data_IF_658066657463
#
_entry.id   IF_658066657463
#
_cell.length_a   1.000
_cell.length_b   1.000
_cell.length_c   1.000
_cell.angle_alpha   90.00
_cell.angle_beta   90.00
_cell.angle_gamma   90.00
#
_symmetry.space_group_name_H-M   'P 1'
#
loop_
_entity.id
_entity.type
_entity.pdbx_description
1 polymer ?
#
# COMPACT_ATOMS: atom_id res chain seq x y z
N UNK A 1 46.14 9.88 40.94
CA UNK A 1 45.73 9.10 42.17
C UNK A 1 44.25 8.49 41.99
N UNK A 2 44.30 7.19 42.25
CA UNK A 2 43.39 6.56 42.08
C UNK A 2 42.75 5.69 42.77
N UNK A 3 41.26 5.49 42.85
CA UNK A 3 40.61 4.42 43.87
C UNK A 3 39.26 3.98 43.13
N UNK A 4 39.12 2.96 42.66
CA UNK A 4 39.04 1.66 43.04
C UNK A 4 37.35 1.54 42.81
N UNK A 5 36.67 0.74 42.23
CA UNK A 5 35.99 -0.47 42.12
C UNK A 5 34.85 -0.61 43.41
N UNK A 6 33.53 -0.59 43.33
CA UNK A 6 32.63 -1.63 44.01
C UNK A 6 31.67 -1.90 43.23
N UNK A 7 32.04 -3.69 42.51
CA UNK A 7 30.91 -4.27 41.64
C UNK A 7 29.29 -4.39 42.59
N UNK A 8 28.55 -4.33 42.34
CA UNK A 8 27.17 -4.86 42.74
C UNK A 8 26.08 -5.52 41.60
N UNK A 9 26.24 -6.98 41.66
CA UNK A 9 25.27 -8.13 41.07
C UNK A 9 24.14 -8.17 41.58
N UNK A 10 23.17 -7.35 41.00
CA UNK A 10 21.80 -7.57 40.88
C UNK A 10 21.09 -8.54 40.29
N UNK A 11 20.79 -10.29 40.49
CA UNK A 11 20.22 -10.95 40.32
C UNK A 11 19.09 -10.45 39.92
N UNK A 12 18.10 -10.07 38.63
CA UNK A 12 16.63 -10.27 38.32
C UNK A 12 16.12 -11.56 37.78
N UNK A 13 15.05 -11.95 38.82
CA UNK A 13 14.74 -13.40 38.38
C UNK A 13 13.40 -13.39 37.44
N UNK A 14 13.84 -14.53 36.80
CA UNK A 14 12.41 -14.87 35.84
C UNK A 14 11.54 -14.87 36.25
N UNK A 15 9.64 -14.41 35.92
CA UNK A 15 8.97 -14.69 36.30
C UNK A 15 8.11 -15.99 34.96
N UNK A 16 8.14 -17.14 36.15
CA UNK A 16 7.30 -18.30 34.89
C UNK A 16 5.90 -17.99 34.62
N UNK A 17 5.82 -17.70 33.46
CA UNK A 17 4.38 -17.75 33.00
C UNK A 17 3.90 -19.60 32.84
N UNK A 18 2.66 -19.43 33.87
CA UNK A 18 2.01 -20.71 33.78
C UNK A 18 1.27 -20.82 32.82
N UNK A 19 1.76 -22.13 31.85
CA UNK A 19 0.49 -22.19 30.61
C UNK A 19 -0.71 -22.82 31.04
N UNK A 20 -1.90 -22.05 30.52
CA UNK A 20 -3.31 -22.89 30.92
C UNK A 20 -3.52 -23.83 29.33
N UNK A 21 -4.16 -24.54 29.37
CA UNK A 21 -4.81 -25.79 28.60
C UNK A 21 -5.40 -24.80 27.06
N UNK A 22 -4.95 -25.06 26.51
CA UNK A 22 -5.66 -24.23 25.07
C UNK A 22 -7.45 -25.01 24.84
N UNK A 23 -8.35 -24.64 24.84
CA UNK A 23 -9.49 -24.99 24.34
C UNK A 23 -9.85 -25.22 22.91
N UNK A 24 -9.86 -26.53 22.68
CA UNK A 24 -9.60 -27.47 21.33
C UNK A 24 -10.89 -26.67 20.06
N UNK A 25 -10.10 -25.57 19.56
CA UNK A 25 -11.76 -25.06 18.53
C UNK A 25 -11.76 -26.53 17.64
N UNK A 26 -13.33 -26.93 17.11
CA UNK A 26 -13.24 -28.27 16.38
C UNK A 26 -13.91 -27.52 14.79
N UNK A 27 -13.02 -28.01 13.61
CA UNK A 27 -13.18 -27.25 12.75
C UNK A 27 -14.72 -27.80 11.61
N UNK A 28 -15.58 -26.57 11.69
CA UNK A 28 -16.53 -26.60 10.57
C UNK A 28 -16.46 -26.97 9.34
N UNK A 29 -17.29 -28.12 8.83
CA UNK A 29 -16.96 -28.91 7.79
C UNK A 29 -17.02 -28.19 6.48
N UNK A 30 -15.44 -28.10 5.72
CA UNK A 30 -15.63 -27.55 4.51
C UNK A 30 -16.88 -27.73 3.40
N UNK A 31 -17.80 -27.28 2.92
CA UNK A 31 -18.48 -27.23 1.99
C UNK A 31 -17.47 -26.63 0.32
N UNK A 32 -17.67 -27.62 -0.36
CA UNK A 32 -17.16 -27.67 -1.71
C UNK A 32 -17.08 -26.59 -2.18
N UNK A 33 -15.33 -26.40 -2.79
CA UNK A 33 -14.75 -25.15 -4.18
C UNK A 33 -15.32 -25.88 -5.45
N UNK A 34 -16.19 -24.97 -6.14
CA UNK A 34 -17.00 -25.38 -7.50
C UNK A 34 -15.59 -25.37 -8.29
N UNK A 35 -15.19 -26.27 -9.08
CA UNK A 35 -14.09 -26.95 -10.20
C UNK A 35 -14.56 -25.45 -11.17
N UNK A 36 -13.32 -24.84 -11.50
CA UNK A 36 -13.20 -23.98 -13.15
C UNK A 36 -13.44 -24.60 -14.54
N UNK A 37 -14.60 -23.70 -14.94
CA UNK A 37 -14.96 -24.31 -16.44
C UNK A 37 -13.76 -24.20 -17.67
N UNK A 38 -13.59 -24.88 -18.21
CA UNK A 38 -12.58 -25.30 -19.36
C UNK A 38 -12.58 -23.90 -20.40
N UNK A 39 -11.82 -23.08 -20.81
CA UNK A 39 -11.59 -22.13 -21.87
C UNK A 39 -10.75 -21.51 -21.71
N UNK A 40 -9.17 -21.84 -22.70
CA UNK A 40 -8.50 -20.64 -23.86
C UNK A 40 -7.17 -21.52 -23.98
N UNK A 41 -7.81 -22.25 -25.38
CA UNK A 41 -6.26 -22.26 -26.12
C UNK A 41 -5.60 -21.88 -26.58
N UNK A 42 -4.45 -21.86 -26.01
CA UNK A 42 -3.15 -20.94 -26.25
C UNK A 42 -2.46 -20.98 -27.33
N UNK A 43 -2.55 -20.52 -28.92
CA UNK A 43 -2.09 -20.94 -30.08
C UNK A 43 -0.88 -20.20 -29.70
N UNK A 44 0.66 -20.73 -30.04
CA UNK A 44 2.18 -19.51 -30.30
C UNK A 44 2.27 -19.78 -31.41
N UNK A 45 2.23 -18.53 -31.88
CA UNK A 45 3.32 -17.93 -33.02
C UNK A 45 4.33 -17.12 -32.77
N UNK A 46 5.49 -17.72 -33.18
CA UNK A 46 7.15 -17.29 -32.76
C UNK A 46 7.06 -15.97 -33.55
N UNK A 47 7.39 -14.80 -32.87
CA UNK A 47 7.75 -13.83 -34.21
C UNK A 47 8.64 -12.90 -32.80
N UNK A 48 10.21 -12.59 -32.78
CA UNK A 48 10.95 -11.74 -32.91
C UNK A 48 10.18 -9.77 -32.80
N UNK A 49 10.39 -9.82 -31.37
CA UNK A 49 10.20 -8.41 -30.88
C UNK A 49 9.43 -7.83 -29.32
N UNK A 50 9.87 -7.35 -28.92
CA UNK A 50 9.37 -6.64 -27.37
C UNK A 50 7.94 -6.69 -27.22
N UNK A 51 7.63 -7.21 -26.27
CA UNK A 51 6.31 -7.36 -26.33
C UNK A 51 5.76 -6.16 -25.14
N UNK A 52 5.02 -5.02 -26.11
CA UNK A 52 4.67 -3.94 -24.59
C UNK A 52 3.32 -4.97 -24.41
N UNK A 53 3.10 -5.16 -23.08
CA UNK A 53 2.01 -5.27 -22.67
C UNK A 53 1.08 -4.07 -21.86
N UNK A 54 0.34 -3.72 -23.32
CA UNK A 54 -0.52 -2.55 -22.48
C UNK A 54 -2.01 -3.03 -22.14
N UNK A 55 -2.25 -3.32 -20.80
CA UNK A 55 -3.57 -3.58 -19.92
C UNK A 55 -4.72 -2.61 -20.52
N UNK A 56 -5.39 -3.59 -21.63
CA UNK A 56 -6.67 -2.48 -21.46
C UNK A 56 -7.40 -2.83 -20.37
N UNK A 57 -8.34 -2.07 -19.64
CA UNK A 57 -9.40 -2.13 -18.05
C UNK A 57 -10.48 -2.97 -18.84
N UNK A 58 -11.23 -3.65 -18.32
CA UNK A 58 -12.34 -4.22 -18.47
C UNK A 58 -13.52 -3.91 -18.01
N UNK A 59 -14.52 -3.44 -19.25
CA UNK A 59 -16.00 -3.10 -18.71
C UNK A 59 -16.18 -3.26 -17.14
N UNK A 60 -16.68 -2.76 -16.15
CA UNK A 60 -17.13 -2.60 -14.95
C UNK A 60 -18.33 -3.42 -15.12
N UNK A 61 -18.59 -3.98 -13.36
CA UNK A 61 -19.65 -5.29 -13.14
C UNK A 61 -20.92 -3.90 -12.44
N UNK A 62 -21.62 -4.03 -12.40
CA UNK A 62 -22.75 -2.61 -11.56
C UNK A 62 -23.11 -3.49 -10.25
N UNK A 63 -22.61 -3.05 -9.06
CA UNK A 63 -22.82 -2.40 -8.10
C UNK A 63 -23.88 -1.37 -7.25
N UNK A 64 -24.89 -1.66 -7.15
CA UNK A 64 -25.61 -0.99 -6.58
C UNK A 64 -25.50 0.88 -6.47
N UNK A 65 -26.37 1.90 -7.01
CA UNK A 65 -26.07 3.06 -7.52
C UNK A 65 -26.59 4.21 -6.10
N UNK A 66 -26.65 3.62 -5.01
CA UNK A 66 -26.59 4.49 -3.94
C UNK A 66 -25.88 4.70 -2.69
N UNK A 67 -24.12 4.37 -3.28
CA UNK A 67 -23.48 4.82 -2.17
C UNK A 67 -22.35 5.89 -2.78
N UNK A 68 -22.48 6.19 -3.90
CA UNK A 68 -21.55 7.33 -4.49
C UNK A 68 -21.89 8.94 -3.94
N UNK A 69 -21.26 9.33 -3.25
CA UNK A 69 -21.25 10.78 -2.55
C UNK A 69 -22.12 11.44 -3.81
N UNK A 70 -22.72 12.58 -3.81
CA UNK A 70 -23.09 13.82 -4.35
C UNK A 70 -21.97 14.42 -5.70
N UNK A 71 -22.15 13.96 -6.57
CA UNK A 71 -20.52 14.06 -7.63
C UNK A 71 -21.26 15.40 -8.50
N UNK A 72 -21.95 16.32 -8.25
CA UNK A 72 -22.26 17.21 -8.90
C UNK A 72 -21.03 17.90 -8.90
N UNK A 73 -19.79 18.21 -8.48
CA UNK A 73 -18.40 18.92 -8.71
C UNK A 73 -17.71 17.53 -9.56
N UNK A 74 -17.40 16.62 -9.27
CA UNK A 74 -16.76 16.10 -10.43
C UNK A 74 -16.89 15.60 -11.61
N UNK A 75 -18.01 16.28 -12.51
CA UNK A 75 -17.96 16.48 -13.99
C UNK A 75 -16.35 16.85 -14.68
N UNK A 76 -15.61 17.43 -13.87
CA UNK A 76 -14.92 18.06 -15.16
C UNK A 76 -13.23 17.51 -15.04
N UNK A 77 -12.63 16.60 -13.89
CA UNK A 77 -11.42 16.20 -13.66
C UNK A 77 -11.34 14.82 -14.42
N UNK A 78 -10.83 15.17 -15.90
CA UNK A 78 -10.06 14.12 -16.91
C UNK A 78 -8.96 13.44 -16.19
N UNK A 79 -8.21 14.43 -15.24
CA UNK A 79 -6.85 13.63 -15.35
C UNK A 79 -6.86 12.50 -14.80
N UNK A 80 -5.79 11.82 -14.85
CA UNK A 80 -5.32 10.51 -13.96
C UNK A 80 -4.82 10.81 -12.43
N UNK A 81 -5.00 9.43 -11.88
CA UNK A 81 -4.33 9.87 -10.35
C UNK A 81 -3.23 8.46 -11.01
N UNK A 82 -2.48 8.60 -11.30
CA UNK A 82 -1.06 8.46 -11.01
C UNK A 82 -0.59 6.92 -10.29
N UNK A 83 -0.72 5.78 -9.94
CA UNK A 83 -0.18 4.54 -9.22
C UNK A 83 1.19 4.48 -9.54
N UNK A 84 2.10 4.41 -8.64
CA UNK A 84 3.65 4.16 -8.69
C UNK A 84 3.56 3.26 -8.15
N UNK A 85 3.62 1.55 -8.65
CA UNK A 85 3.87 0.52 -8.05
C UNK A 85 5.29 -0.10 -8.00
N UNK A 86 5.71 0.05 -6.86
CA UNK A 86 7.28 -0.57 -6.43
C UNK A 86 6.67 -1.97 -6.45
N UNK A 87 6.39 -2.72 -7.01
CA UNK A 87 6.56 -4.58 -7.47
C UNK A 87 5.95 -5.43 -6.17
N UNK A 88 4.70 -4.26 -5.64
CA UNK A 88 4.38 -5.29 -4.37
C UNK A 88 2.56 -6.11 -4.87
N UNK A 89 2.70 -6.88 -4.34
CA UNK A 89 0.97 -7.94 -4.46
C UNK A 89 0.05 -7.30 -4.10
N UNK A 90 0.08 -6.58 -3.46
CA UNK A 90 -1.03 -5.79 -2.88
C UNK A 90 -1.65 -4.34 -4.02
N UNK A 91 -0.76 -4.20 -4.72
CA UNK A 91 -1.14 -2.97 -5.42
C UNK A 91 -2.03 -3.18 -6.27
N UNK A 92 -2.71 -4.82 -6.95
CA UNK A 92 -4.21 -4.94 -7.24
C UNK A 92 -5.45 -4.31 -6.08
N UNK A 93 -5.19 -5.00 -5.44
CA UNK A 93 -6.17 -4.60 -4.14
C UNK A 93 -6.38 -3.31 -4.28
N UNK A 94 -5.35 -2.19 -4.26
CA UNK A 94 -5.86 -0.47 -4.29
C UNK A 94 -6.30 -0.16 -5.33
N UNK A 95 -5.91 -0.80 -6.46
CA UNK A 95 -6.27 -0.10 -8.07
C UNK A 95 -7.89 -0.88 -8.18
N UNK A 96 -8.33 -2.07 -7.42
CA UNK A 96 -9.55 -2.62 -7.95
C UNK A 96 -10.34 -1.86 -7.01
N UNK A 97 -9.98 -1.60 -5.96
CA UNK A 97 -10.92 -0.27 -4.76
C UNK A 97 -11.20 1.01 -5.53
N UNK A 98 -10.16 1.68 -5.91
CA UNK A 98 -10.48 3.14 -7.30
C UNK A 98 -10.88 2.33 -8.33
N UNK A 99 -11.11 1.25 -8.94
CA UNK A 99 -11.68 1.67 -10.04
C UNK A 99 -13.34 0.51 -9.42
N UNK A 100 -13.66 0.32 -8.39
CA UNK A 100 -14.76 0.40 -7.70
C UNK A 100 -15.71 1.85 -7.44
N UNK A 101 -14.86 2.83 -6.93
CA UNK A 101 -14.79 3.98 -6.43
C UNK A 101 -15.09 4.85 -7.68
N UNK A 102 -15.19 4.24 -9.10
CA UNK A 102 -15.28 4.76 -10.44
C UNK A 102 -14.37 5.73 -10.73
N UNK A 103 -13.07 6.21 -10.16
CA UNK A 103 -11.82 6.87 -10.55
C UNK A 103 -11.13 5.95 -11.70
N UNK A 104 -10.99 7.47 -12.15
CA UNK A 104 -9.72 6.98 -14.17
C UNK A 104 -8.23 6.94 -12.95
N UNK A 105 -7.73 6.06 -13.29
CA UNK A 105 -6.23 5.85 -12.96
C UNK A 105 -5.14 5.03 -14.08
N UNK A 106 -3.91 5.30 -14.21
CA UNK A 106 -2.92 4.65 -14.57
C UNK A 106 -2.21 4.69 -13.60
N UNK A 107 -1.16 3.51 -13.81
CA UNK A 107 -0.46 2.33 -13.43
C UNK A 107 1.51 1.90 -13.71
N UNK A 108 1.99 2.82 -13.34
CA UNK A 108 3.26 2.43 -14.15
C UNK A 108 4.51 2.29 -12.61
N UNK A 109 5.55 1.09 -13.30
CA UNK A 109 6.26 0.61 -12.51
C UNK A 109 7.27 1.60 -11.44
N UNK A 110 7.40 1.90 -10.73
CA UNK A 110 8.83 2.52 -10.11
C UNK A 110 10.06 2.86 -11.05
N UNK A 111 10.26 2.27 -12.33
CA UNK A 111 11.51 2.68 -13.05
C UNK A 111 10.93 2.44 -14.43
N UNK A 112 9.76 2.78 -15.10
CA UNK A 112 9.35 2.46 -16.39
C UNK A 112 8.94 4.23 -16.75
N UNK A 113 8.82 5.21 -15.83
CA UNK A 113 8.54 6.76 -15.97
C UNK A 113 9.79 7.68 -15.44
N UNK A 114 10.13 8.91 -15.77
CA UNK A 114 11.05 9.58 -14.63
C UNK A 114 10.28 10.68 -14.68
N UNK A 115 10.29 11.75 -12.86
CA UNK A 115 9.47 12.06 -12.27
C UNK A 115 8.35 13.00 -13.47
N UNK A 116 9.71 13.54 -13.90
CA UNK A 116 9.49 14.93 -15.35
C UNK A 116 8.22 13.83 -16.03
N UNK A 117 8.43 12.78 -16.81
CA UNK A 117 7.43 11.99 -17.13
C UNK A 117 5.95 11.80 -16.60
N UNK A 118 5.99 11.93 -15.04
CA UNK A 118 4.96 12.01 -14.52
C UNK A 118 4.14 13.21 -14.50
N UNK A 119 5.11 13.96 -13.95
CA UNK A 119 4.82 15.61 -13.90
C UNK A 119 4.06 15.89 -15.61
N UNK A 120 3.73 15.81 -16.49
CA UNK A 120 3.38 15.89 -17.76
C UNK A 120 2.05 15.18 -17.98
N UNK A 121 2.32 14.02 -17.39
CA UNK A 121 1.01 13.62 -17.15
C UNK A 121 -0.37 14.19 -16.60
N UNK A 122 0.23 15.18 -15.72
CA UNK A 122 -0.47 15.91 -15.19
C UNK A 122 -1.49 15.81 -14.03
N UNK A 123 -1.26 14.55 -13.41
CA UNK A 123 -1.77 13.94 -12.05
C UNK A 123 -2.85 14.78 -11.58
N UNK A 124 -4.22 14.30 -11.12
CA UNK A 124 -4.89 14.99 -10.26
C UNK A 124 -4.57 14.92 -8.95
N UNK A 125 -3.49 13.51 -8.40
CA UNK A 125 -3.17 12.81 -7.01
C UNK A 125 -2.23 11.61 -7.95
N UNK A 126 -1.03 11.27 -6.78
CA UNK A 126 -0.39 10.13 -6.92
C UNK A 126 -0.64 9.56 -5.81
N UNK A 127 -0.66 8.01 -6.08
CA UNK A 127 -0.66 6.92 -5.22
C UNK A 127 0.58 6.36 -5.22
N UNK A 128 1.65 5.79 -3.95
CA UNK A 128 2.69 5.28 -4.14
C UNK A 128 2.12 4.43 -3.43
N UNK A 129 2.30 2.72 -3.97
CA UNK A 129 2.35 1.50 -3.26
C UNK A 129 3.19 1.38 -1.92
N UNK A 130 2.73 -0.30 -1.54
CA UNK A 130 3.50 -0.90 -0.69
C UNK A 130 5.10 -1.44 -1.75
N UNK A 131 5.80 -2.07 -1.00
CA UNK A 131 6.61 -2.46 -1.71
C UNK A 131 7.94 -3.12 -1.00
N UNK A 132 8.88 -4.12 -1.55
CA UNK A 132 9.75 -4.66 -0.25
C UNK A 132 10.70 -3.67 -0.41
N UNK A 133 12.18 -3.86 0.34
CA UNK A 133 12.73 -3.03 0.72
C UNK A 133 12.70 -1.98 1.66
N UNK A 134 13.47 -0.92 1.21
CA UNK A 134 13.58 0.61 2.01
C UNK A 134 13.38 1.60 1.28
N UNK A 135 13.05 3.64 1.39
CA UNK A 135 12.58 3.85 0.52
C UNK A 135 13.81 4.37 -0.47
N UNK A 136 15.18 4.05 -0.18
CA UNK A 136 16.01 4.22 -1.26
C UNK A 136 16.22 3.03 -2.50
N UNK A 137 15.23 2.07 -2.40
CA UNK A 137 15.20 1.44 -3.38
C UNK A 137 14.03 1.38 -3.98
N UNK A 138 13.15 2.83 -4.00
CA UNK A 138 11.84 2.78 -4.29
C UNK A 138 11.52 3.36 -5.73
N UNK A 139 12.83 3.16 -6.28
CA UNK A 139 12.79 3.73 -7.42
C UNK A 139 13.08 5.28 -7.77
N UNK A 140 11.57 5.91 -8.86
CA UNK A 140 11.33 7.43 -8.58
C UNK A 140 10.81 7.19 -7.48
N UNK A 141 10.04 7.08 -6.25
CA UNK A 141 8.59 7.16 -5.78
C UNK A 141 9.14 8.32 -5.06
N UNK A 142 10.70 8.50 -4.13
CA UNK A 142 11.25 9.12 -3.19
C UNK A 142 11.03 10.43 -4.00
N UNK A 143 12.15 10.50 -5.12
CA UNK A 143 11.93 11.82 -6.04
C UNK A 143 10.35 12.47 -6.05
N UNK A 144 9.59 11.47 -6.83
CA UNK A 144 8.25 11.96 -6.45
C UNK A 144 7.40 12.88 -5.53
N UNK A 145 7.75 11.99 -4.15
CA UNK A 145 7.27 12.70 -3.25
C UNK A 145 8.34 14.33 -2.76
N UNK A 146 9.16 14.40 -3.35
CA UNK A 146 10.07 15.65 -3.36
C UNK A 146 9.71 16.62 -4.03
N UNK A 147 9.66 16.45 -5.46
CA UNK A 147 9.29 17.41 -6.77
C UNK A 147 7.37 17.56 -6.83
N UNK A 148 7.00 16.37 -6.49
CA UNK A 148 5.62 17.11 -7.00
C UNK A 148 4.64 16.98 -5.77
N UNK A 149 5.11 16.65 -4.26
CA UNK A 149 4.46 16.61 -3.20
C UNK A 149 4.00 18.19 -2.74
N UNK A 150 4.73 18.87 -2.61
CA UNK A 150 4.24 19.65 -2.78
C UNK A 150 2.79 20.94 -3.37
N UNK A 151 2.75 20.01 -4.63
CA UNK A 151 1.70 20.51 -5.59
C UNK A 151 0.89 19.57 -6.37
N UNK A 152 0.73 17.80 -5.99
CA UNK A 152 0.25 17.24 -6.30
C UNK A 152 -0.58 16.21 -5.09
N UNK A 153 -1.67 16.21 -4.66
CA UNK A 153 -1.82 15.18 -3.65
C UNK A 153 -1.55 13.85 -3.52
N UNK A 154 -0.35 13.40 -2.62
CA UNK A 154 -0.04 12.49 -2.62
C UNK A 154 -0.43 11.61 -1.12
N UNK A 155 -0.56 9.97 -1.83
CA UNK A 155 -0.91 9.16 -0.90
C UNK A 155 -0.11 7.99 -0.88
N UNK A 156 0.94 7.97 0.32
CA UNK A 156 1.85 6.92 0.45
C UNK A 156 0.96 5.86 1.28
N UNK A 157 1.46 4.24 0.89
CA UNK A 157 0.58 3.31 1.56
C UNK A 157 2.33 2.02 2.11
N UNK A 158 2.33 2.43 3.35
CA UNK A 158 3.12 1.31 4.12
C UNK A 158 4.83 1.71 2.78
N UNK A 159 5.41 0.95 2.12
CA UNK A 159 6.81 1.90 2.08
C UNK A 159 6.59 3.25 1.11
N UNK A 160 5.51 3.36 0.46
CA UNK A 160 5.19 4.54 0.21
C UNK A 160 4.85 5.72 1.29
N UNK A 161 4.28 5.41 2.17
CA UNK A 161 4.11 6.15 3.51
C UNK A 161 5.93 6.83 4.16
N UNK A 162 6.85 5.79 3.90
CA UNK A 162 7.72 5.60 4.55
C UNK A 162 9.06 6.77 3.46
N UNK A 163 8.56 6.55 2.10
CA UNK A 163 9.02 7.40 1.45
C UNK A 163 8.62 9.24 1.77
N UNK A 164 7.65 8.91 2.42
CA UNK A 164 7.15 10.23 2.41
C UNK A 164 7.63 10.47 3.79
N UNK A 165 7.59 9.52 4.44
CA UNK A 165 8.25 10.64 5.56
C UNK A 165 9.97 11.04 5.76
N UNK A 166 10.76 9.98 4.67
CA UNK A 166 11.82 10.00 4.39
C UNK A 166 11.92 11.36 3.96
N UNK A 167 11.38 11.65 2.65
CA UNK A 167 11.26 12.63 2.08
C UNK A 167 11.68 14.35 2.34
N UNK A 168 10.47 14.06 3.39
CA UNK A 168 10.66 15.16 4.63
C UNK A 168 11.56 14.83 5.75
N UNK A 169 12.46 14.18 5.99
CA UNK A 169 13.93 14.49 6.89
C UNK A 169 13.51 13.56 7.61
N UNK A 170 12.04 12.13 8.18
CA UNK A 170 12.16 11.33 8.87
C UNK A 170 13.10 10.37 8.72
N UNK A 171 13.17 9.79 9.78
CA UNK A 171 14.08 8.29 9.74
C UNK A 171 12.92 7.18 9.85
N UNK A 172 13.64 6.54 9.25
CA UNK A 172 12.82 4.70 8.86
C UNK A 172 13.81 4.10 9.59
N UNK A 173 13.58 3.63 10.40
CA UNK A 173 14.18 2.54 11.40
C UNK A 173 13.57 1.25 11.35
N UNK A 174 14.32 0.19 11.38
CA UNK A 174 13.93 -1.27 11.75
C UNK A 174 12.75 -1.28 13.02
N UNK A 175 11.57 -2.19 13.09
CA UNK A 175 11.12 -2.23 14.29
C UNK A 175 11.57 -3.23 15.04
N UNK A 176 11.93 -3.35 16.30
CA UNK A 176 12.60 -4.11 17.18
C UNK A 176 11.82 -5.04 17.88
N UNK A 177 10.65 -5.24 17.29
CA UNK A 177 9.80 -6.50 17.43
C UNK A 177 10.23 -7.23 16.15
N UNK A 178 10.80 -6.62 14.63
CA UNK A 178 10.56 -7.03 13.60
C UNK A 178 9.11 -6.94 12.82
N UNK A 179 9.35 -7.45 11.64
CA UNK A 179 8.04 -7.63 10.76
C UNK A 179 6.90 -8.35 11.44
N UNK A 180 5.87 -7.74 11.83
CA UNK A 180 4.54 -8.48 11.98
C UNK A 180 3.42 -8.79 10.55
N UNK A 181 3.64 -9.53 10.06
CA UNK A 181 3.03 -10.41 9.04
C UNK A 181 1.51 -10.89 9.12
N UNK A 182 0.19 -10.69 9.32
CA UNK A 182 -0.82 -11.42 9.51
C UNK A 182 -1.47 -11.10 10.64
N UNK A 183 -1.34 -10.01 11.52
CA UNK A 183 -1.70 -10.10 12.75
C UNK A 183 -1.83 -8.63 12.99
N UNK A 184 -3.09 -7.91 13.41
CA UNK A 184 -4.04 -7.42 13.52
C UNK A 184 -3.15 -5.87 14.79
N UNK A 185 -2.67 -4.60 14.04
CA UNK A 185 -3.00 -4.08 15.46
C UNK A 185 -3.78 -2.89 15.44
N UNK A 186 -3.94 -1.83 16.26
CA UNK A 186 -4.72 -0.82 16.76
C UNK A 186 -3.97 -0.31 16.55
N UNK A 187 -4.32 1.19 15.37
CA UNK A 187 -4.12 2.36 14.96
C UNK A 187 -5.03 3.44 15.55
N UNK A 188 -4.05 4.03 16.58
CA UNK A 188 -5.33 5.64 17.48
C UNK A 188 -4.94 6.35 16.13
N UNK A 189 -5.77 7.28 16.26
CA UNK A 189 -5.83 8.68 15.59
C UNK A 189 -6.30 9.94 16.70
N UNK A 190 -6.10 10.86 15.94
CA UNK A 190 -6.36 11.89 16.36
C UNK A 190 -7.86 12.46 15.95
N UNK A 191 -9.09 13.11 16.18
CA UNK A 191 -10.83 13.04 15.97
C UNK A 191 -10.36 14.94 15.82
N UNK A 192 -9.30 15.66 16.37
CA UNK A 192 -9.25 16.76 16.44
C UNK A 192 -8.86 17.46 15.33
N UNK A 193 -9.73 17.61 14.06
CA UNK A 193 -9.51 17.91 13.09
C UNK A 193 -11.09 18.12 12.12
N UNK A 194 -11.35 19.12 11.53
CA UNK A 194 -12.46 19.12 10.61
C UNK A 194 -11.84 18.45 9.42
N UNK A 195 -12.88 17.44 8.98
CA UNK A 195 -12.84 16.89 7.85
C UNK A 195 -11.67 16.12 7.59
N UNK A 196 -10.46 15.48 8.34
CA UNK A 196 -9.44 14.94 8.50
C UNK A 196 -9.74 13.46 7.64
N UNK A 197 -8.43 12.51 6.93
CA UNK A 197 -8.88 11.49 6.17
C UNK A 197 -9.51 10.93 6.83
N UNK A 198 -9.09 10.18 8.16
CA UNK A 198 -9.88 9.59 9.14
C UNK A 198 -11.41 9.97 9.73
N UNK A 199 -11.54 10.68 9.38
CA UNK A 199 -13.05 11.26 9.95
C UNK A 199 -14.14 10.47 9.39
N UNK A 200 -14.67 10.05 10.69
CA UNK A 200 -16.16 9.21 10.00
C UNK A 200 -15.86 7.67 10.38
N UNK A 201 -14.70 7.43 11.04
CA UNK A 201 -14.13 5.81 11.10
C UNK A 201 -14.45 5.74 12.57
N UNK A 202 -16.04 5.14 12.73
CA UNK A 202 -16.18 4.88 14.25
C UNK A 202 -15.95 3.20 14.59
#
# INVERSE_FOLDING_TARGET
>A
MAAMVSQSTLIQTKPSLSLKPSQRFRPNRLSAIPEPSPGLRLGAKKGNGAVKLSMAVAEAVPISKSLYLDDKKSKNNKNPIIVIDNYDSFTYNLCQYMGELGYHFEVYRNDELTVEELKRKNPRGVLISPGPGTPQDSGISLQTVLELGPTVPLFGVCMGLQCMGEAFGGKIVRSPLGVMHGKSSLVYYDEKGEDGLLAGLS
#
